data_IF_390657384842
#
_entry.id   IF_390657384842
#
_cell.length_a   1.000
_cell.length_b   1.000
_cell.length_c   1.000
_cell.angle_alpha   90.00
_cell.angle_beta   90.00
_cell.angle_gamma   90.00
#
_symmetry.space_group_name_H-M   'P 1'
#
loop_
_entity.id
_entity.type
_entity.pdbx_description
1 polymer ?
#
# COMPACT_ATOMS: atom_id res chain seq x y z
N UNK A 1 3.67 11.25 -16.92
CA UNK A 1 4.38 11.29 -15.29
C UNK A 1 3.47 10.57 -14.84
N UNK A 2 4.75 9.57 -14.44
CA UNK A 2 3.96 8.21 -14.03
C UNK A 2 4.46 8.55 -12.12
N UNK A 3 3.30 8.70 -11.34
CA UNK A 3 2.99 9.04 -10.75
C UNK A 3 4.11 7.44 -8.81
N UNK A 4 5.18 8.79 -8.41
CA UNK A 4 5.83 8.10 -7.85
C UNK A 4 5.23 8.55 -6.43
N UNK A 5 5.20 6.89 -5.53
CA UNK A 5 4.68 6.97 -4.17
C UNK A 5 5.85 7.80 -3.03
N UNK A 6 5.66 8.42 -3.10
CA UNK A 6 6.78 9.08 -1.72
C UNK A 6 6.56 8.43 -0.66
N UNK A 7 7.80 8.25 0.43
CA UNK A 7 7.74 7.36 1.59
C UNK A 7 6.96 8.21 2.91
N UNK A 8 6.43 9.38 3.05
CA UNK A 8 5.43 9.95 3.78
C UNK A 8 3.92 9.20 2.93
N UNK A 9 3.72 9.03 2.17
CA UNK A 9 2.31 8.56 1.73
C UNK A 9 2.39 7.39 1.71
N UNK A 10 3.66 6.19 1.48
CA UNK A 10 3.40 5.26 1.94
C UNK A 10 3.26 4.62 3.27
N UNK A 11 3.58 5.47 4.24
CA UNK A 11 3.61 5.39 5.88
C UNK A 11 2.26 5.97 6.32
N UNK A 12 1.55 6.61 5.68
CA UNK A 12 0.43 7.10 5.57
C UNK A 12 -0.77 5.70 5.35
N UNK A 13 -0.45 5.26 3.93
CA UNK A 13 -1.40 4.33 3.03
C UNK A 13 -1.27 3.30 4.42
N UNK A 14 0.31 2.71 5.14
CA UNK A 14 0.38 1.47 5.72
C UNK A 14 -0.18 1.85 6.81
N UNK A 15 -0.15 2.53 7.68
CA UNK A 15 -0.51 2.51 9.05
C UNK A 15 -2.83 2.76 8.84
N UNK A 16 -3.22 3.22 7.44
CA UNK A 16 -4.48 3.56 7.48
C UNK A 16 -5.04 1.73 6.70
N UNK A 17 -4.29 1.29 6.58
CA UNK A 17 -4.56 -0.11 6.09
C UNK A 17 -4.52 -1.11 7.28
N UNK A 18 -3.70 -0.95 8.53
CA UNK A 18 -3.45 -1.48 9.59
C UNK A 18 -4.35 -1.73 10.90
N UNK A 19 -4.65 -0.01 10.69
CA UNK A 19 -6.01 0.41 11.14
C UNK A 19 -7.36 -0.64 10.77
N UNK A 20 -7.77 -1.34 10.35
CA UNK A 20 -8.57 -2.30 9.78
C UNK A 20 -8.75 -3.23 10.47
N UNK A 21 -9.58 -3.50 11.68
CA UNK A 21 -9.76 -4.38 12.60
C UNK A 21 -9.61 -5.45 12.11
N UNK A 22 -10.38 -6.24 11.28
CA UNK A 22 -10.91 -7.16 10.25
C UNK A 22 -9.23 -7.96 9.66
N UNK A 23 -8.53 -8.59 10.14
CA UNK A 23 -7.28 -8.76 9.47
C UNK A 23 -7.62 -9.07 7.44
N UNK A 24 -8.42 -9.85 7.43
CA UNK A 24 -9.43 -10.11 6.24
C UNK A 24 -9.80 -9.49 5.33
N UNK A 25 -10.21 -8.07 5.91
CA UNK A 25 -10.83 -6.87 5.14
C UNK A 25 -9.41 -6.08 4.93
N UNK A 26 -8.10 -6.34 5.16
CA UNK A 26 -6.99 -5.02 5.27
C UNK A 26 -6.22 -5.17 3.72
N UNK A 27 -6.34 -6.46 3.08
CA UNK A 27 -6.10 -6.39 1.28
C UNK A 27 -7.20 -5.76 0.44
N UNK A 28 -8.30 -5.71 0.93
CA UNK A 28 -9.43 -5.26 0.24
C UNK A 28 -9.07 -3.85 0.65
N UNK A 29 -9.28 -2.99 1.83
CA UNK A 29 -8.67 -1.57 2.13
C UNK A 29 -7.55 -1.04 1.66
N UNK A 30 -6.73 -1.81 1.35
CA UNK A 30 -5.28 -1.51 0.93
C UNK A 30 -5.47 -0.89 -1.07
N UNK A 31 -6.25 -2.27 -1.17
CA UNK A 31 -6.19 -1.58 -2.71
C UNK A 31 -7.24 -0.80 -2.94
N UNK A 32 -8.64 -0.28 -2.04
CA UNK A 32 -9.51 0.36 -2.05
C UNK A 32 -8.61 1.97 -1.81
N UNK A 33 -7.47 2.17 -0.68
CA UNK A 33 -6.29 3.25 -1.06
C UNK A 33 -5.56 3.84 -1.78
N UNK A 34 -5.03 2.79 -2.41
CA UNK A 34 -4.43 2.68 -3.54
C UNK A 34 -4.80 3.43 -4.58
N UNK A 35 -6.28 3.17 -5.21
CA UNK A 35 -6.93 3.73 -6.10
C UNK A 35 -7.01 5.11 -5.52
N UNK A 36 -7.53 5.26 -4.81
CA UNK A 36 -7.88 6.73 -3.95
C UNK A 36 -6.76 7.84 -4.62
N UNK A 37 -5.21 7.41 -3.97
CA UNK A 37 -4.38 7.67 -4.53
C UNK A 37 -4.14 7.74 -5.61
N UNK A 38 -4.57 7.06 -6.67
CA UNK A 38 -4.34 7.00 -8.07
C UNK A 38 -3.32 6.06 -8.30
N UNK A 39 -3.01 5.29 -7.39
CA UNK A 39 -1.81 3.94 -7.88
C UNK A 39 -3.19 3.16 -7.87
N UNK A 40 -2.22 1.89 -9.01
CA UNK A 40 -3.34 1.09 -9.60
C UNK A 40 -3.04 -0.38 -9.08
N UNK A 41 -3.92 -1.20 -7.58
CA UNK A 41 -3.82 -2.23 -7.05
C UNK A 41 -3.28 -3.26 -7.36
N UNK A 42 -3.52 -3.71 -9.21
CA UNK A 42 -3.53 -4.88 -9.94
C UNK A 42 -1.78 -4.39 -10.54
N UNK A 43 -1.24 -4.05 -10.09
CA UNK A 43 0.17 -3.72 -10.57
C UNK A 43 1.57 -4.74 -9.94
N UNK A 44 0.75 -5.52 -8.94
CA UNK A 44 1.57 -6.37 -8.05
C UNK A 44 0.16 -6.83 -7.31
N UNK A 45 0.99 -8.56 -7.06
CA UNK A 45 -0.17 -8.74 -5.71
C UNK A 45 0.15 -8.30 -4.50
N UNK A 46 -1.38 -8.22 -4.00
CA UNK A 46 -1.30 -7.44 -2.60
C UNK A 46 -1.28 -8.37 -1.58
N UNK A 47 -0.45 -7.44 -0.90
CA UNK A 47 -0.41 -8.51 0.65
C UNK A 47 -1.67 -9.38 1.17
N UNK A 48 -1.83 -10.47 1.28
CA UNK A 48 -3.08 -10.67 1.10
C UNK A 48 -4.03 -10.61 3.21
N UNK A 49 -2.81 -10.15 3.81
CA UNK A 49 -2.95 -9.96 5.40
C UNK A 49 -1.94 -9.03 5.87
N UNK A 50 -1.45 -7.93 5.61
CA UNK A 50 -0.45 -7.20 6.04
C UNK A 50 -0.66 -6.87 7.67
N UNK A 51 0.22 -7.24 8.37
CA UNK A 51 0.20 -6.95 9.74
C UNK A 51 1.67 -6.53 10.58
N UNK A 52 2.54 -6.29 9.84
CA UNK A 52 3.52 -5.08 9.54
C UNK A 52 3.65 -3.96 9.49
N UNK A 53 3.60 -3.08 9.98
CA UNK A 53 3.99 -1.44 9.22
C UNK A 53 5.01 -1.34 8.13
N UNK A 54 6.24 -2.04 8.76
CA UNK A 54 7.29 -1.80 8.27
C UNK A 54 7.84 -2.33 6.82
N UNK A 55 6.71 -3.95 6.85
CA UNK A 55 6.84 -4.73 5.83
C UNK A 55 6.13 -3.79 4.77
N UNK A 56 5.22 -3.16 5.08
CA UNK A 56 3.93 -3.46 4.54
C UNK A 56 4.65 -1.78 3.35
N UNK A 57 5.09 -0.40 4.64
CA UNK A 57 6.04 0.36 3.19
C UNK A 57 7.04 0.08 2.77
N UNK A 58 7.51 -1.20 3.10
CA UNK A 58 8.73 -1.38 2.52
C UNK A 58 8.48 -2.46 0.74
N UNK A 59 7.48 -2.75 1.26
CA UNK A 59 6.55 -3.11 -0.02
C UNK A 59 5.97 -2.29 -1.23
N UNK A 60 5.46 -1.16 -0.49
CA UNK A 60 4.27 -0.22 -0.90
C UNK A 60 5.82 0.60 -2.07
N UNK A 61 6.83 1.38 -1.21
CA UNK A 61 8.22 1.76 -2.05
C UNK A 61 8.62 0.97 -3.19
N UNK A 62 8.73 -0.39 -2.20
CA UNK A 62 9.23 -1.42 -4.10
C UNK A 62 8.57 -1.23 -5.08
N UNK A 63 7.42 -1.50 -4.91
CA UNK A 63 5.87 -1.56 -5.59
C UNK A 63 6.16 0.04 -6.79
N UNK A 64 5.97 0.78 -5.96
CA UNK A 64 5.31 2.04 -6.77
C UNK A 64 5.90 3.35 -6.63
N UNK A 65 7.74 2.98 -6.30
CA UNK A 65 8.41 3.75 -6.36
C UNK A 65 9.70 3.32 -6.90
N UNK A 66 9.61 2.64 -7.90
CA UNK A 66 10.89 2.18 -8.79
C UNK A 66 12.03 2.96 -8.74
N UNK A 67 13.15 2.75 -8.39
CA UNK A 67 14.33 4.15 -8.76
C UNK A 67 14.75 3.85 -10.41
N UNK A 68 14.44 4.14 -11.48
CA UNK A 68 15.34 3.92 -12.58
C UNK A 68 16.80 4.76 -12.46
#
# INVERSE_FOLDING_TARGET
MTKRLSKTLAAEIATRTLEVINPANRAVALAATLRRHGFDPAAAELPAAPADRAELVAWLLATYAPRE
#
